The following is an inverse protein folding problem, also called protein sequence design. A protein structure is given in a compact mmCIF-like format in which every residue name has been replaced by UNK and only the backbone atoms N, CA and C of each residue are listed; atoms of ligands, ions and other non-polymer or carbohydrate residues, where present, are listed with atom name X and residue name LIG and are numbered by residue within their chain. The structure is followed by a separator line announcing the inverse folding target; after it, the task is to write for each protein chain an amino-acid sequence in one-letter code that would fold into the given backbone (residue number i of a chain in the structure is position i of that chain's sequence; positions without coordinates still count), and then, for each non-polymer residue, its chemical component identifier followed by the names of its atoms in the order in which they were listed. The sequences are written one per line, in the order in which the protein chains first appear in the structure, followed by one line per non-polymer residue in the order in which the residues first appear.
data_IF_335686466318
#
_entry.id   IF_335686466318
#
_cell.length_a   1.000
_cell.length_b   1.000
_cell.length_c   1.000
_cell.angle_alpha   90.00
_cell.angle_beta   90.00
_cell.angle_gamma   90.00
#
_symmetry.space_group_name_H-M   'P 1'
#
loop_
_entity.id
_entity.type
_entity.pdbx_description
1 polymer ?
#
# COMPACT_ATOMS: atom_id res chain seq x y z
N UNK A 1 9.47 9.15 14.58
CA UNK A 1 9.56 7.72 15.89
C UNK A 1 10.92 8.10 16.85
N UNK A 2 12.15 8.39 16.36
CA UNK A 2 13.09 8.11 17.34
C UNK A 2 13.52 9.37 18.77
N UNK A 3 12.74 10.66 18.03
CA UNK A 3 13.02 11.98 18.45
C UNK A 3 12.00 11.74 19.75
N UNK A 4 10.51 10.79 19.65
CA UNK A 4 9.72 10.83 20.72
C UNK A 4 10.08 9.44 21.47
N UNK A 5 10.62 8.69 21.40
CA UNK A 5 11.02 7.99 21.95
C UNK A 5 11.97 8.83 23.12
N UNK A 6 13.02 9.24 22.86
CA UNK A 6 14.41 9.89 23.26
C UNK A 6 13.12 10.93 24.41
N UNK A 7 12.69 11.47 24.45
CA UNK A 7 11.44 12.38 24.79
C UNK A 7 10.72 11.85 26.23
N UNK A 8 10.39 10.51 25.93
CA UNK A 8 9.74 9.37 26.91
C UNK A 8 10.23 9.27 27.75
N UNK A 9 11.77 9.00 27.34
CA UNK A 9 13.34 8.01 27.99
C UNK A 9 14.12 9.24 29.37
N UNK A 10 13.69 10.64 28.60
CA UNK A 10 13.91 11.55 29.89
C UNK A 10 13.21 11.62 31.36
N UNK A 11 14.22 10.95 32.54
CA UNK A 11 13.37 11.27 33.79
C UNK A 11 13.29 12.81 34.09
N UNK A 12 11.84 13.00 34.27
CA UNK A 12 10.84 14.06 34.80
C UNK A 12 11.69 14.85 35.78
N UNK A 13 12.58 15.00 35.91
CA UNK A 13 13.52 15.88 36.88
C UNK A 13 14.65 17.17 36.11
N UNK A 14 14.23 16.96 34.70
CA UNK A 14 15.20 17.44 33.53
C UNK A 14 14.84 19.10 33.23
N UNK A 15 14.30 19.85 34.49
CA UNK A 15 14.12 20.78 33.96
C UNK A 15 15.55 21.82 33.91
N UNK A 16 16.72 21.84 34.95
CA UNK A 16 17.58 21.94 35.16
C UNK A 16 18.84 21.35 34.63
N UNK A 17 20.08 22.59 33.67
CA UNK A 17 20.98 21.31 33.53
C UNK A 17 21.52 20.44 33.88
N UNK A 18 21.33 20.04 34.17
CA UNK A 18 22.21 18.26 35.22
C UNK A 18 22.42 17.42 34.32
N UNK A 19 23.86 17.05 34.62
CA UNK A 19 24.88 16.25 33.89
C UNK A 19 24.26 15.05 33.48
N UNK A 20 23.20 14.75 33.84
CA UNK A 20 21.74 13.20 33.93
C UNK A 20 21.18 13.82 32.89
N UNK A 21 20.45 15.03 32.39
CA UNK A 21 19.96 15.45 31.05
C UNK A 21 20.65 15.33 29.85
N UNK A 22 21.83 15.99 30.42
CA UNK A 22 22.58 15.83 28.89
C UNK A 22 23.17 14.36 28.48
N UNK A 23 23.74 13.33 29.54
CA UNK A 23 23.64 11.97 29.35
C UNK A 23 22.62 11.08 28.77
N UNK A 24 21.29 11.64 29.53
CA UNK A 24 20.03 11.19 28.69
C UNK A 24 19.93 11.86 27.20
N UNK A 25 20.11 12.71 26.93
CA UNK A 25 20.24 13.44 25.13
C UNK A 25 20.70 12.65 24.70
N UNK A 26 21.95 12.90 24.66
CA UNK A 26 23.13 12.63 23.85
C UNK A 26 22.92 10.86 23.70
N UNK A 27 22.64 9.61 24.67
CA UNK A 27 22.26 8.20 24.84
C UNK A 27 21.25 8.37 23.70
N UNK A 28 20.25 9.67 23.67
CA UNK A 28 18.80 9.08 23.12
C UNK A 28 19.39 9.52 21.47
N UNK A 29 20.29 10.75 21.47
CA UNK A 29 20.74 11.15 19.97
C UNK A 29 21.10 10.25 19.16
N UNK A 30 22.21 9.60 20.08
CA UNK A 30 22.90 8.12 19.60
C UNK A 30 22.47 7.18 19.08
N UNK A 31 21.56 7.00 20.03
CA UNK A 31 20.31 5.49 20.59
C UNK A 31 19.63 6.20 18.33
N UNK A 32 18.76 6.98 18.84
CA UNK A 32 18.28 7.44 17.14
C UNK A 32 19.12 7.51 15.99
N UNK A 33 20.48 7.49 16.24
CA UNK A 33 21.46 7.47 14.72
C UNK A 33 21.58 5.95 15.11
N UNK A 34 22.18 5.50 15.86
CA UNK A 34 21.74 4.04 15.35
C UNK A 34 20.52 3.45 14.89
N UNK A 35 19.64 3.85 15.27
CA UNK A 35 17.93 2.97 14.60
C UNK A 35 18.17 3.43 13.18
N UNK A 36 18.51 4.40 13.16
CA UNK A 36 17.96 4.56 11.26
C UNK A 36 19.23 4.37 10.42
N UNK A 37 20.35 4.08 11.10
CA UNK A 37 21.50 3.17 10.26
C UNK A 37 21.12 1.49 9.99
N UNK A 38 20.17 1.36 11.13
CA UNK A 38 20.13 -0.09 11.41
C UNK A 38 19.03 -0.88 10.79
N UNK A 39 18.10 0.54 10.43
CA UNK A 39 16.46 0.41 9.89
C UNK A 39 16.82 0.17 8.39
N UNK A 40 16.57 -1.09 7.89
CA UNK A 40 16.47 -1.44 6.28
C UNK A 40 15.47 -0.80 5.76
N UNK A 41 14.10 -0.48 5.95
CA UNK A 41 13.02 -0.43 5.55
C UNK A 41 12.33 -1.89 5.47
N UNK A 42 12.45 -2.88 5.69
CA UNK A 42 11.74 -4.03 5.24
C UNK A 42 10.56 -3.86 6.43
N UNK A 43 11.06 -3.14 7.20
CA UNK A 43 9.63 -3.20 8.17
C UNK A 43 9.03 -4.65 9.01
N UNK A 44 10.47 -5.43 8.86
CA UNK A 44 9.86 -6.98 9.51
C UNK A 44 9.59 -6.57 11.20
N UNK A 45 8.91 -7.01 12.11
CA UNK A 45 9.17 -7.40 13.57
C UNK A 45 10.64 -7.39 13.91
N UNK A 46 11.30 -8.52 13.11
CA UNK A 46 12.77 -8.46 13.48
C UNK A 46 13.23 -6.95 13.79
N UNK A 47 13.13 -6.75 12.67
CA UNK A 47 14.01 -5.22 12.30
C UNK A 47 14.00 -4.35 13.51
N UNK A 48 12.05 -4.21 13.57
CA UNK A 48 12.17 -3.10 15.49
C UNK A 48 13.12 -3.31 16.06
N UNK A 49 13.05 -4.85 16.28
CA UNK A 49 13.93 -5.00 18.34
C UNK A 49 15.25 -4.99 17.51
N UNK A 50 15.82 -5.62 16.04
CA UNK A 50 17.31 -5.15 16.18
C UNK A 50 17.90 -3.94 16.27
N UNK A 51 16.77 -2.98 15.68
CA UNK A 51 17.27 -1.33 15.43
C UNK A 51 17.26 -1.01 17.35
N UNK A 52 15.99 -1.47 17.57
CA UNK A 52 16.00 -1.34 19.32
C UNK A 52 17.53 -1.54 19.98
N UNK A 53 17.86 -2.74 19.66
CA UNK A 53 18.97 -3.66 20.17
C UNK A 53 20.11 -2.78 19.66
N UNK A 54 20.49 -1.89 18.59
CA UNK A 54 21.54 -0.94 18.48
C UNK A 54 21.39 0.64 18.83
N UNK A 55 20.20 0.71 19.48
CA UNK A 55 19.98 1.94 20.32
C UNK A 55 19.96 1.69 21.49
N UNK A 56 20.10 0.27 22.40
CA UNK A 56 20.64 0.14 23.54
C UNK A 56 22.03 0.02 23.14
N UNK A 57 22.35 -0.46 22.80
CA UNK A 57 23.89 -0.68 22.69
C UNK A 57 24.67 0.62 22.32
N UNK A 58 24.56 1.50 21.74
CA UNK A 58 24.56 2.95 21.92
C UNK A 58 24.53 3.52 23.19
N UNK A 59 23.21 3.36 23.60
CA UNK A 59 23.04 4.32 25.13
C UNK A 59 24.16 3.62 26.03
N UNK A 60 24.35 2.18 25.70
CA UNK A 60 25.55 1.24 26.73
C UNK A 60 26.67 2.23 26.78
N UNK A 61 27.10 2.52 25.19
CA UNK A 61 28.50 2.98 25.42
C UNK A 61 28.52 4.29 25.50
N UNK A 62 27.40 5.22 25.21
CA UNK A 62 27.04 6.67 25.96
C UNK A 62 27.63 6.59 27.76
N UNK A 63 26.93 5.63 28.19
CA UNK A 63 27.08 5.77 29.78
C UNK A 63 28.37 5.12 30.24
N UNK A 64 28.89 4.17 29.26
CA UNK A 64 30.56 3.28 29.56
C UNK A 64 31.20 4.60 29.30
N UNK A 65 31.33 5.39 28.63
CA UNK A 65 32.18 6.76 28.21
C UNK A 65 32.47 7.40 29.52
N UNK A 66 30.81 8.39 30.06
CA UNK A 66 30.45 8.50 30.90
C UNK A 66 31.15 8.07 31.99
N UNK A 67 30.94 6.72 32.92
CA UNK A 67 31.34 6.51 33.51
C UNK A 67 32.84 5.97 34.00
N UNK A 68 34.02 6.10 33.12
CA UNK A 68 35.54 5.95 33.10
C UNK A 68 35.31 7.92 33.45
N UNK A 69 34.58 8.77 33.10
CA UNK A 69 34.86 10.02 33.59
C UNK A 69 34.42 10.65 35.64
N UNK A 70 33.41 9.65 35.27
CA UNK A 70 33.01 10.13 36.81
C UNK A 70 33.63 8.63 38.02
N UNK A 71 34.22 7.17 37.51
CA UNK A 71 35.05 6.68 38.29
C UNK A 71 34.23 5.62 38.67
N UNK A 72 33.01 4.99 37.58
CA UNK A 72 32.16 4.11 38.21
C UNK A 72 32.76 2.98 38.33
N UNK A 73 32.47 2.03 39.55
CA UNK A 73 32.33 0.67 40.15
C UNK A 73 32.13 -0.09 39.11
N UNK A 74 32.87 -1.15 38.79
CA UNK A 74 32.73 -2.20 38.09
C UNK A 74 30.80 -2.66 37.76
N UNK A 75 30.32 -2.48 39.11
CA UNK A 75 28.66 -2.94 39.25
C UNK A 75 27.80 -2.16 38.48
N UNK A 76 28.16 -0.81 38.65
CA UNK A 76 27.96 0.14 38.32
C UNK A 76 27.88 -0.18 36.82
N UNK A 77 28.73 -0.07 36.23
CA UNK A 77 28.98 -0.90 34.87
C UNK A 77 28.21 -1.41 33.99
N UNK A 78 27.85 -2.82 35.21
CA UNK A 78 26.86 -4.04 34.60
C UNK A 78 25.97 -3.08 34.29
N UNK A 79 25.28 -2.70 35.86
CA UNK A 79 23.94 -1.97 35.56
C UNK A 79 23.64 -1.47 34.45
N UNK A 80 24.47 -0.02 34.46
CA UNK A 80 23.99 0.61 33.01
C UNK A 80 24.27 0.18 31.92
N UNK A 81 24.97 -1.02 31.34
CA UNK A 81 25.30 -1.81 30.25
C UNK A 81 23.32 -2.60 30.52
N UNK A 82 23.41 -3.48 31.17
CA UNK A 82 21.72 -4.41 31.56
C UNK A 82 20.66 -3.06 31.31
N UNK A 83 20.29 -2.16 31.65
CA UNK A 83 19.10 -1.29 32.03
C UNK A 83 19.53 -0.93 30.52
N UNK A 84 20.29 -0.31 29.86
CA UNK A 84 20.42 0.08 28.25
C UNK A 84 20.70 -0.58 27.51
N UNK A 85 20.74 -2.05 27.32
CA UNK A 85 20.25 -3.13 26.57
C UNK A 85 18.59 -3.56 26.53
N UNK A 86 18.59 -3.52 27.98
CA UNK A 86 17.11 -3.91 28.24
C UNK A 86 16.03 -2.74 28.04
N UNK A 87 16.18 -1.43 27.98
CA UNK A 87 15.47 -0.78 27.75
C UNK A 87 15.54 -0.42 25.83
N UNK A 88 16.86 -1.02 25.37
CA UNK A 88 16.56 -0.57 23.71
C UNK A 88 16.01 -1.89 23.48
N UNK A 89 15.79 -3.23 24.03
CA UNK A 89 14.89 -4.31 23.29
C UNK A 89 13.31 -4.19 23.71
N UNK A 90 13.20 -3.25 25.04
CA UNK A 90 11.74 -2.68 25.47
C UNK A 90 11.04 -2.28 24.18
N UNK A 91 12.05 -0.96 24.26
CA UNK A 91 11.62 0.27 22.92
C UNK A 91 11.07 -1.12 21.45
N UNK A 92 11.64 -1.13 21.01
CA UNK A 92 11.72 -2.31 19.74
C UNK A 92 10.15 -3.72 19.86
N UNK A 93 9.79 -3.39 21.00
CA UNK A 93 8.82 -4.25 21.66
C UNK A 93 7.58 -2.98 21.73
N UNK A 94 8.14 -1.94 22.00
CA UNK A 94 6.75 -0.72 22.10
C UNK A 94 7.10 -0.44 20.82
N UNK A 95 7.39 -0.72 19.89
CA UNK A 95 7.31 0.16 18.58
C UNK A 95 6.46 -0.62 17.76
N UNK A 96 6.23 -2.12 18.01
CA UNK A 96 5.65 -2.73 17.32
C UNK A 96 4.40 -2.50 17.98
N UNK A 97 4.31 -2.81 19.34
CA UNK A 97 2.76 -2.51 20.05
C UNK A 97 2.44 -1.40 19.98
N UNK A 98 2.98 -0.28 19.42
CA UNK A 98 2.50 0.92 18.87
C UNK A 98 1.87 0.82 17.25
N UNK A 99 2.40 0.75 16.47
CA UNK A 99 2.69 0.44 15.28
C UNK A 99 1.17 0.75 14.43
N UNK A 100 0.58 -0.62 14.92
CA UNK A 100 -1.15 -0.23 14.41
C UNK A 100 -2.03 1.07 14.95
N UNK A 101 -1.46 1.92 16.10
CA UNK A 101 -2.19 2.98 16.50
C UNK A 101 -1.35 3.92 15.00
N UNK A 102 -0.37 3.88 14.77
CA UNK A 102 0.57 5.00 13.94
C UNK A 102 -0.38 4.70 12.69
N UNK A 103 -0.07 3.05 12.42
CA UNK A 103 -1.07 2.80 11.03
C UNK A 103 -2.42 3.72 10.89
N UNK A 104 -3.01 3.30 11.85
CA UNK A 104 -4.43 3.49 11.85
C UNK A 104 -4.72 5.46 11.73
N UNK A 105 -4.29 5.95 12.24
CA UNK A 105 -3.86 7.37 12.64
C UNK A 105 -3.18 8.12 11.19
N UNK A 106 -2.93 7.61 10.91
CA UNK A 106 -1.94 8.46 9.35
C UNK A 106 -2.51 7.77 8.24
N UNK A 107 -3.28 6.61 8.46
CA UNK A 107 -3.53 5.68 7.34
C UNK A 107 -2.17 5.12 6.06
N UNK A 108 -1.33 4.90 6.83
CA UNK A 108 -0.01 4.01 6.45
C UNK A 108 -0.09 2.83 5.57
N UNK A 109 0.74 2.62 4.91
CA UNK A 109 0.91 1.43 3.97
C UNK A 109 1.81 0.69 4.34
N UNK A 110 1.79 0.09 5.76
CA UNK A 110 3.60 -0.67 6.22
C UNK A 110 3.05 -2.34 5.57
N UNK A 111 4.29 -2.66 5.22
CA UNK A 111 4.28 -3.78 4.62
C UNK A 111 3.51 -5.06 5.39
N UNK A 112 3.29 -5.03 7.56
CA UNK A 112 2.55 -5.27 7.65
C UNK A 112 1.18 -5.13 7.42
N UNK A 113 0.90 -4.23 6.92
CA UNK A 113 -0.76 -3.81 6.98
C UNK A 113 -0.57 -4.62 5.74
N UNK A 114 -0.34 -4.38 4.83
CA UNK A 114 -0.40 -4.78 3.19
C UNK A 114 -0.58 -6.07 3.10
N UNK A 115 0.60 -7.03 4.07
CA UNK A 115 0.49 -8.44 3.86
C UNK A 115 -0.98 -8.68 4.77
N UNK A 116 -1.50 -8.37 5.64
CA UNK A 116 -2.98 -8.78 6.30
C UNK A 116 -4.11 -8.32 5.41
N UNK A 117 -3.98 -7.10 4.40
CA UNK A 117 -4.77 -6.81 3.25
C UNK A 117 -4.66 -7.75 2.25
N UNK A 118 -3.46 -8.21 2.02
CA UNK A 118 -3.13 -9.32 1.07
C UNK A 118 -4.17 -10.71 1.25
N UNK A 119 -4.25 -10.96 2.66
CA UNK A 119 -5.18 -12.20 2.81
C UNK A 119 -6.75 -12.37 1.94
N UNK A 120 -6.86 -13.39 1.59
CA UNK A 120 -8.03 -13.33 0.66
C UNK A 120 -9.01 -13.37 1.79
N UNK A 121 -9.32 -13.65 3.23
CA UNK A 121 -9.76 -13.45 4.34
C UNK A 121 -10.46 -12.49 4.82
N UNK A 122 -9.68 -11.21 4.21
CA UNK A 122 -10.05 -10.37 4.65
C UNK A 122 -11.86 -9.62 4.48
N UNK A 123 -12.02 -9.18 4.86
CA UNK A 123 -13.71 -8.78 4.89
C UNK A 123 -14.24 -8.43 3.36
N UNK A 124 -13.37 -7.16 3.15
CA UNK A 124 -13.49 -7.03 1.52
C UNK A 124 -13.22 -7.56 0.36
N UNK A 125 -12.25 -8.53 0.54
CA UNK A 125 -11.24 -9.37 -0.22
C UNK A 125 -12.55 -10.75 -0.39
N UNK A 126 -13.30 -11.42 0.81
CA UNK A 126 -13.92 -12.44 0.69
C UNK A 126 -15.10 -11.92 0.38
N UNK A 127 -15.73 -10.85 0.23
CA UNK A 127 -16.99 -10.21 -0.53
C UNK A 127 -16.45 -10.51 -1.91
N UNK A 128 -15.39 -9.65 -2.37
CA UNK A 128 -15.20 -9.04 -3.71
C UNK A 128 -15.36 -10.98 -4.33
N UNK A 129 -14.76 -11.90 -3.73
CA UNK A 129 -14.69 -13.11 -4.19
C UNK A 129 -15.76 -13.78 -4.31
N UNK A 130 -16.78 -13.50 -3.07
CA UNK A 130 -18.27 -14.16 -3.26
C UNK A 130 -19.50 -13.19 -3.65
N UNK A 131 -18.96 -12.51 -4.31
CA UNK A 131 -20.35 -11.51 -4.98
C UNK A 131 -19.90 -11.18 -5.73
N UNK A 132 -18.69 -11.12 -6.84
CA UNK A 132 -18.06 -10.67 -7.74
C UNK A 132 -16.66 -11.36 -8.20
N UNK A 133 -16.88 -12.90 -8.24
CA UNK A 133 -16.01 -13.79 -8.23
C UNK A 133 -15.39 -13.40 -9.71
N UNK A 134 -15.53 -13.05 -10.71
CA UNK A 134 -15.00 -12.77 -11.98
C UNK A 134 -14.13 -11.95 -11.80
N UNK A 135 -14.40 -10.31 -10.99
CA UNK A 135 -13.53 -9.46 -10.57
C UNK A 135 -12.77 -10.05 -9.76
N UNK A 136 -13.10 -10.45 -9.33
CA UNK A 136 -11.60 -11.37 -8.00
C UNK A 136 -10.82 -11.68 -8.77
N UNK A 137 -10.88 -12.46 -9.19
CA UNK A 137 -10.34 -13.60 -10.20
C UNK A 137 -9.57 -13.01 -11.45
N UNK A 138 -9.78 -11.80 -11.64
CA UNK A 138 -9.26 -10.58 -12.82
C UNK A 138 -8.06 -9.99 -11.51
N UNK A 139 -8.54 -9.30 -11.08
CA UNK A 139 -7.99 -8.70 -9.77
C UNK A 139 -6.55 -9.68 -9.23
N UNK A 140 -6.73 -10.84 -9.34
CA UNK A 140 -5.49 -12.08 -8.91
C UNK A 140 -4.23 -11.55 -9.87
N UNK A 141 -5.18 -11.80 -11.38
CA UNK A 141 -4.40 -11.89 -12.52
C UNK A 141 -3.38 -10.60 -12.90
N UNK A 142 -3.95 -9.41 -12.73
CA UNK A 142 -3.81 -8.16 -12.47
C UNK A 142 -2.57 -7.89 -11.25
N UNK A 143 -2.85 -8.28 -10.05
CA UNK A 143 -1.87 -8.31 -9.35
C UNK A 143 -0.71 -8.98 -9.56
N UNK A 144 -0.40 -10.28 -10.06
CA UNK A 144 0.64 -10.93 -10.76
C UNK A 144 1.43 -10.54 -11.80
N UNK A 145 0.60 -9.53 -12.25
CA UNK A 145 1.96 -9.10 -13.67
C UNK A 145 2.46 -7.47 -12.93
N UNK A 146 1.12 -7.28 -12.18
CA UNK A 146 1.53 -6.05 -11.87
C UNK A 146 2.63 -5.86 -11.15
N UNK A 147 2.74 -6.74 -9.68
CA UNK A 147 4.32 -6.78 -9.01
C UNK A 147 5.34 -7.47 -9.84
N UNK A 148 5.46 -8.23 -10.75
CA UNK A 148 6.31 -8.35 -11.50
C UNK A 148 6.64 -7.12 -12.25
N UNK A 149 5.94 -5.92 -12.84
CA UNK A 149 6.22 -5.02 -13.82
C UNK A 149 6.79 -3.92 -12.69
N UNK A 150 6.24 -4.01 -11.47
CA UNK A 150 6.63 -3.24 -10.24
C UNK A 150 8.12 -3.23 -9.65
N UNK A 151 8.34 -4.55 -9.69
CA UNK A 151 10.00 -5.37 -9.82
C UNK A 151 10.93 -4.57 -10.39
N UNK A 152 10.34 -4.53 -11.90
CA UNK A 152 11.35 -3.88 -13.10
C UNK A 152 11.59 -2.71 -12.62
N UNK A 153 10.55 -2.28 -12.47
CA UNK A 153 10.77 -0.56 -12.85
C UNK A 153 11.05 0.05 -11.35
N UNK A 154 11.41 -0.68 -10.31
CA UNK A 154 12.17 -0.37 -9.24
C UNK A 154 10.75 0.60 -7.81
N UNK A 155 9.92 0.01 -8.22
CA UNK A 155 8.72 0.74 -7.53
C UNK A 155 8.22 -0.25 -6.25
N UNK A 156 7.15 0.34 -5.11
CA UNK A 156 6.99 -0.84 -3.95
C UNK A 156 5.87 -2.08 -4.60
N UNK A 157 6.79 -3.03 -5.13
CA UNK A 157 5.85 -4.48 -5.50
C UNK A 157 4.99 -4.78 -4.55
N UNK A 158 5.18 -5.10 -3.49
CA UNK A 158 3.95 -5.48 -2.33
C UNK A 158 2.55 -4.50 -2.42
N UNK A 159 3.18 -3.40 -2.57
CA UNK A 159 1.78 -1.93 -2.50
C UNK A 159 1.45 -2.23 -3.99
N UNK A 160 1.62 -2.39 -4.82
CA UNK A 160 1.62 -2.45 -6.46
C UNK A 160 0.54 -3.56 -6.18
N UNK A 161 1.12 -4.62 -5.68
CA UNK A 161 0.48 -6.49 -5.62
C UNK A 161 -1.02 -5.97 -5.30
N UNK A 162 -0.77 -5.73 -3.74
CA UNK A 162 -1.91 -5.75 -2.89
C UNK A 162 -2.81 -4.67 -3.10
N UNK A 163 -2.98 -3.49 -4.00
CA UNK A 163 -3.20 -3.23 -4.29
C UNK A 163 -4.45 -2.78 -5.82
N UNK A 164 -3.43 -3.85 -6.20
CA UNK A 164 -4.24 -4.44 -7.47
C UNK A 164 -5.15 -5.21 -7.28
N UNK A 165 -5.34 -5.91 -5.73
CA UNK A 165 -6.39 -6.74 -5.14
C UNK A 165 -7.94 -6.12 -5.08
N UNK A 166 -7.50 -5.07 -4.64
CA UNK A 166 -8.68 -4.24 -4.13
C UNK A 166 -9.05 -2.66 -5.50
N UNK A 167 -8.33 -2.59 -6.25
CA UNK A 167 -8.61 -1.40 -7.53
C UNK A 167 -10.35 -1.64 -8.29
N UNK A 168 -10.53 -3.44 -8.02
CA UNK A 168 -11.46 -2.63 -9.04
C UNK A 168 -13.10 -2.91 -7.82
N UNK A 169 -12.83 -2.84 -6.13
CA UNK A 169 -13.89 -3.10 -5.28
C UNK A 169 -15.09 -2.75 -5.38
N UNK A 170 -15.28 -0.92 -6.40
CA UNK A 170 -16.13 -0.45 -6.83
C UNK A 170 -17.48 -1.02 -7.32
N UNK A 171 -16.44 -2.45 -7.78
CA UNK A 171 -17.36 -3.35 -8.63
C UNK A 171 -18.73 -3.92 -7.84
N UNK A 172 -18.56 -4.04 -6.59
CA UNK A 172 -19.46 -4.55 -5.49
C UNK A 172 -20.36 -4.45 -5.29
N UNK A 173 -20.67 -2.05 -5.96
CA UNK A 173 -21.88 -1.55 -5.59
C UNK A 173 -22.96 -2.44 -6.54
N UNK A 174 -22.46 -2.85 -7.92
CA UNK A 174 -23.27 -3.58 -9.15
C UNK A 174 -22.22 -4.32 -10.03
N UNK A 175 -22.48 -5.90 -9.45
CA UNK A 175 -21.29 -6.87 -10.14
C UNK A 175 -21.98 -7.14 -11.62
N UNK A 176 -23.17 -6.95 -11.68
CA UNK A 176 -23.81 -7.33 -13.01
C UNK A 176 -23.77 -6.71 -14.15
N UNK A 177 -22.86 -5.23 -13.86
CA UNK A 177 -22.68 -4.27 -14.93
C UNK A 177 -21.56 -4.87 -15.57
N UNK A 178 -20.99 -5.76 -15.05
CA UNK A 178 -19.35 -6.23 -15.68
C UNK A 178 -19.38 -7.50 -15.90
N UNK A 179 -19.41 -8.25 -17.32
CA UNK A 179 -19.17 -8.77 -18.03
C UNK A 179 -18.65 -10.34 -17.15
N UNK A 180 -17.24 -9.75 -16.85
CA UNK A 180 -16.96 -10.99 -16.02
C UNK A 180 -17.50 -11.84 -15.03
N UNK A 181 -18.38 -11.22 -14.29
CA UNK A 181 -19.94 -11.01 -13.54
C UNK A 181 -20.75 -12.07 -13.96
N UNK A 182 -21.24 -11.90 -15.09
CA UNK A 182 -22.59 -12.18 -16.10
C UNK A 182 -22.29 -13.86 -16.47
N UNK A 183 -22.44 -14.67 -15.12
CA UNK A 183 -22.65 -16.24 -15.61
C UNK A 183 -23.81 -16.24 -16.47
N UNK A 184 -24.19 -16.62 -17.26
CA UNK A 184 -25.73 -16.98 -17.84
C UNK A 184 -27.04 -15.61 -17.33
N UNK A 185 -26.78 -14.67 -17.29
CA UNK A 185 -27.63 -13.98 -17.26
C UNK A 185 -27.73 -13.06 -18.30
N UNK A 186 -28.77 -12.14 -18.58
CA UNK A 186 -28.94 -11.05 -19.42
C UNK A 186 -28.12 -9.70 -19.42
N UNK A 187 -27.63 -9.54 -20.17
CA UNK A 187 -26.59 -8.64 -20.02
C UNK A 187 -27.16 -6.95 -19.86
N UNK A 188 -27.30 -6.30 -19.10
CA UNK A 188 -27.91 -5.12 -18.00
C UNK A 188 -28.02 -4.54 -19.53
N UNK A 189 -27.25 -3.79 -19.96
CA UNK A 189 -26.13 -3.05 -20.94
C UNK A 189 -27.30 -3.05 -22.24
N UNK A 190 -28.11 -4.36 -22.43
CA UNK A 190 -28.76 -4.49 -23.70
C UNK A 190 -29.85 -3.29 -23.67
N UNK A 191 -30.53 -3.02 -22.27
CA UNK A 191 -31.81 -2.30 -22.28
C UNK A 191 -31.23 -0.98 -22.00
N UNK A 192 -29.95 -0.46 -21.46
CA UNK A 192 -29.69 1.20 -21.34
C UNK A 192 -28.77 1.59 -22.75
N UNK A 193 -29.21 2.83 -23.01
CA UNK A 193 -28.48 4.01 -23.45
C UNK A 193 -26.95 3.62 -23.39
N UNK A 194 -25.88 4.02 -24.47
CA UNK A 194 -24.74 3.82 -24.14
C UNK A 194 -23.72 5.14 -22.95
N UNK A 195 -24.71 5.89 -23.19
CA UNK A 195 -24.19 6.68 -21.73
C UNK A 195 -24.79 6.76 -20.42
N UNK A 196 -25.64 6.07 -20.59
CA UNK A 196 -26.34 5.33 -18.92
C UNK A 196 -25.22 4.06 -18.74
N UNK A 197 -24.97 3.33 -19.88
CA UNK A 197 -23.97 1.88 -19.51
C UNK A 197 -22.91 3.16 -19.16
N UNK A 198 -21.51 3.46 -20.12
CA UNK A 198 -21.13 4.03 -19.60
C UNK A 198 -20.68 4.80 -17.83
N UNK A 199 -21.71 5.61 -17.49
CA UNK A 199 -21.93 6.00 -16.65
C UNK A 199 -21.98 4.45 -15.28
N UNK A 200 -23.06 3.55 -15.56
CA UNK A 200 -22.30 2.55 -14.75
C UNK A 200 -21.54 1.92 -14.40
N UNK A 201 -20.71 2.06 -15.56
CA UNK A 201 -19.58 1.41 -15.60
C UNK A 201 -17.96 2.46 -14.57
N UNK A 202 -18.16 3.75 -15.15
CA UNK A 202 -17.14 4.59 -14.44
C UNK A 202 -17.59 4.75 -13.21
N UNK A 203 -19.20 4.22 -12.83
CA UNK A 203 -18.97 4.50 -11.28
C UNK A 203 -18.53 3.65 -10.62
N UNK A 204 -17.92 2.56 -10.96
CA UNK A 204 -17.02 1.90 -9.91
C UNK A 204 -16.02 2.33 -9.32
N UNK A 205 -15.29 3.72 -9.92
CA UNK A 205 -14.15 4.73 -9.53
C UNK A 205 -14.96 4.84 -8.05
N UNK A 206 -15.58 5.57 -8.05
CA UNK A 206 -16.28 6.54 -6.77
C UNK A 206 -16.68 5.77 -6.03
N UNK A 207 -17.06 4.17 -6.37
CA UNK A 207 -18.21 3.65 -5.80
C UNK A 207 -16.40 2.84 -4.59
N UNK A 208 -15.76 2.53 -5.37
CA UNK A 208 -14.25 1.66 -4.92
C UNK A 208 -13.55 2.60 -3.96
N UNK A 209 -13.56 4.09 -4.11
CA UNK A 209 -12.73 4.92 -3.53
C UNK A 209 -13.70 4.83 -2.01
N UNK A 210 -14.53 5.07 -2.45
CA UNK A 210 -15.99 5.08 -1.11
C UNK A 210 -15.93 3.84 -0.30
N UNK A 211 -16.12 2.91 -0.71
CA UNK A 211 -15.60 1.39 -0.04
C UNK A 211 -14.03 1.72 0.78
N UNK A 212 -13.11 1.87 -0.26
CA UNK A 212 -11.65 1.47 0.55
C UNK A 212 -11.65 2.82 1.58
N UNK A 213 -12.21 4.00 1.45
CA UNK A 213 -12.11 4.81 2.65
C UNK A 213 -13.17 4.27 3.47
N UNK A 214 -14.00 3.56 3.52
CA UNK A 214 -15.16 3.16 4.64
C UNK A 214 -14.60 1.63 5.27
N UNK A 215 -13.27 1.10 4.82
CA UNK A 215 -12.84 -0.27 5.06
C UNK A 215 -11.43 0.73 5.90
N UNK A 216 -11.29 1.81 5.81
CA UNK A 216 -9.86 2.32 6.27
C UNK A 216 -8.24 1.73 5.59
N UNK A 217 -8.36 1.71 4.12
CA UNK A 217 -7.66 1.29 3.35
C UNK A 217 -6.30 2.46 3.40
N UNK A 218 -5.05 1.70 3.53
CA UNK A 218 -4.34 2.98 3.39
C UNK A 218 -4.59 4.17 2.12
N UNK A 219 -3.81 5.31 2.77
CA UNK A 219 -4.69 6.29 1.48
C UNK A 219 -3.85 5.98 0.13
N UNK A 220 -2.31 5.14 0.03
CA UNK A 220 -1.94 4.79 -0.83
C UNK A 220 -2.96 4.24 -2.07
N UNK A 221 -3.55 3.31 -1.38
CA UNK A 221 -4.29 2.37 -2.02
C UNK A 221 -5.35 3.22 -2.42
N UNK A 222 -5.88 3.79 -1.57
CA UNK A 222 -7.34 4.68 -2.11
C UNK A 222 -6.50 5.47 -3.57
N UNK A 223 -5.61 5.99 -3.15
CA UNK A 223 -5.06 7.09 -4.39
C UNK A 223 -4.92 6.09 -6.13
N UNK A 224 -4.25 5.01 -5.52
CA UNK A 224 -4.13 4.08 -6.95
C UNK A 224 -5.67 3.39 -7.47
N UNK A 225 -6.38 3.52 -6.70
CA UNK A 225 -8.14 2.65 -6.58
C UNK A 225 -8.47 3.45 -7.85
N UNK A 226 -8.32 5.12 -7.39
CA UNK A 226 -9.01 6.45 -7.79
C UNK A 226 -8.18 6.77 -9.15
N UNK A 227 -6.85 6.33 -9.60
CA UNK A 227 -6.10 6.79 -10.91
C UNK A 227 -5.95 5.58 -11.81
N UNK A 228 -6.83 3.85 -11.53
CA UNK A 228 -6.15 2.98 -12.02
C UNK A 228 -6.91 2.99 -13.85
N UNK A 229 -7.56 3.50 -13.51
CA UNK A 229 -7.93 4.14 -15.37
C UNK A 229 -7.85 5.64 -15.77
N UNK A 230 -7.01 6.14 -14.94
CA UNK A 230 -6.68 7.58 -15.32
C UNK A 230 -8.04 8.72 -15.95
N UNK A 231 -7.76 9.24 -17.06
CA UNK A 231 -8.23 9.72 -17.82
C UNK A 231 -9.10 9.09 -18.89
N UNK A 232 -8.93 7.68 -18.94
CA UNK A 232 -8.94 7.19 -19.66
C UNK A 232 -11.18 7.29 -20.84
N UNK A 233 -11.00 6.53 -21.62
CA UNK A 233 -12.56 6.76 -22.09
C UNK A 233 -13.15 5.20 -22.11
N UNK A 234 -14.18 5.01 -22.07
CA UNK A 234 -14.87 3.98 -21.89
C UNK A 234 -15.36 3.86 -23.60
N UNK A 235 -13.95 3.27 -24.18
CA UNK A 235 -14.36 3.49 -25.43
C UNK A 235 -15.38 2.33 -25.93
N UNK A 236 -16.04 1.03 -25.64
CA UNK A 236 -16.97 0.52 -26.24
C UNK A 236 -17.67 1.88 -26.28
N UNK A 237 -18.50 1.59 -25.40
CA UNK A 237 -19.92 2.88 -25.23
C UNK A 237 -19.53 4.06 -26.17
N UNK A 238 -18.82 4.08 -26.36
CA UNK A 238 -18.27 5.53 -26.64
C UNK A 238 -18.58 5.46 -28.49
N UNK A 239 -17.64 4.23 -28.90
CA UNK A 239 -17.53 3.80 -30.31
C UNK A 239 -19.67 3.83 -30.43
N UNK A 240 -20.47 2.92 -29.86
CA UNK A 240 -21.35 2.80 -29.99
C UNK A 240 -22.40 3.83 -30.08
N UNK A 241 -22.42 4.94 -28.83
CA UNK A 241 -22.95 6.43 -29.21
C UNK A 241 -22.69 6.66 -30.61
N UNK A 242 -21.12 7.02 -30.75
CA UNK A 242 -21.00 7.36 -32.11
C UNK A 242 -21.54 6.57 -33.95
N UNK A 243 -21.90 5.45 -33.30
CA UNK A 243 -22.68 4.88 -34.49
C UNK A 243 -23.79 5.07 -34.26
N UNK A 244 -24.51 5.87 -33.19
CA UNK A 244 -25.94 5.73 -33.14
C UNK A 244 -25.96 7.87 -33.76
N UNK A 245 -25.02 8.47 -33.87
CA UNK A 245 -25.01 9.78 -34.06
C UNK A 245 -24.39 10.40 -33.29
N UNK A 246 -24.48 11.83 -33.52
CA UNK A 246 -23.75 12.99 -32.52
C UNK A 246 -23.64 13.19 -30.92
N UNK A 247 -22.88 12.60 -30.77
CA UNK A 247 -22.56 13.15 -29.16
C UNK A 247 -22.62 14.47 -28.65
N UNK A 248 -23.66 14.46 -28.18
CA UNK A 248 -24.18 16.25 -26.99
C UNK A 248 -22.71 16.47 -26.41
N UNK A 249 -22.07 15.49 -25.40
CA UNK A 249 -21.11 15.72 -24.55
C UNK A 249 -20.06 14.25 -24.47
N UNK A 250 -18.81 14.36 -24.42
CA UNK A 250 -18.38 13.30 -24.84
C UNK A 250 -16.92 13.13 -23.61
N UNK A 251 -17.59 14.17 -22.88
CA UNK A 251 -16.93 14.12 -21.35
C UNK A 251 -17.90 12.41 -20.29
N UNK A 252 -19.25 12.10 -20.70
CA UNK A 252 -20.06 11.26 -20.33
C UNK A 252 -19.48 9.64 -20.32
N UNK A 253 -18.48 10.02 -21.24
CA UNK A 253 -17.46 8.34 -21.72
C UNK A 253 -16.03 8.49 -21.18
N UNK A 254 -15.23 9.70 -20.52
CA UNK A 254 -14.38 9.70 -19.51
C UNK A 254 -14.49 9.10 -18.12
N UNK A 255 -13.20 9.15 -18.33
CA UNK A 255 -13.67 8.46 -16.11
C UNK A 255 -13.22 9.60 -15.35
N UNK A 256 -14.04 9.65 -14.33
CA UNK A 256 -13.62 10.80 -13.62
C UNK A 256 -12.62 11.08 -12.56
N UNK A 257 -11.40 10.55 -13.40
CA UNK A 257 -10.04 10.27 -12.32
C UNK A 257 -9.10 11.32 -13.27
N UNK A 258 -7.43 10.99 -12.72
CA UNK A 258 -6.02 12.26 -13.20
C UNK A 258 -5.46 10.92 -13.77
N UNK A 259 -4.42 11.05 -14.21
CA UNK A 259 -3.69 10.06 -15.14
C UNK A 259 -2.78 9.91 -13.56
N UNK A 260 -2.07 8.24 -13.78
CA UNK A 260 -1.69 7.19 -12.65
C UNK A 260 -0.16 8.92 -12.22
N UNK A 261 -0.29 9.29 -10.62
CA UNK A 261 0.66 10.00 -10.45
C UNK A 261 1.76 9.55 -9.84
N UNK A 262 1.90 8.46 -9.47
CA UNK A 262 2.68 7.42 -8.89
C UNK A 262 3.42 6.16 -9.47
N UNK A 263 4.53 5.30 -9.38
CA UNK A 263 5.32 4.17 -10.46
C UNK A 263 3.98 3.14 -10.39
N UNK A 264 3.46 2.35 -9.07
CA UNK A 264 2.63 1.82 -8.75
C UNK A 264 1.26 2.19 -9.49
N UNK A 265 0.93 2.90 -9.41
CA UNK A 265 -0.38 3.26 -9.96
C UNK A 265 0.07 3.10 -11.48
N UNK A 266 0.91 3.57 -12.27
CA UNK A 266 0.96 3.42 -13.68
C UNK A 266 1.23 2.26 -13.95
N UNK A 267 2.30 1.16 -13.37
CA UNK A 267 2.41 -0.29 -13.94
C UNK A 267 0.94 -0.90 -13.37
N UNK A 268 0.22 -0.85 -12.57
CA UNK A 268 -1.14 -1.36 -12.08
C UNK A 268 -2.31 -1.03 -13.53
N UNK A 269 -2.06 0.47 -13.68
CA UNK A 269 -3.13 0.69 -14.98
C UNK A 269 -2.94 -0.33 -16.31
N UNK A 270 -1.20 -0.31 -16.71
CA UNK A 270 -0.45 -0.89 -17.66
C UNK A 270 -1.30 -2.48 -17.73
N UNK A 271 -0.95 -3.18 -16.11
CA UNK A 271 -0.79 -4.99 -16.16
C UNK A 271 -3.00 -4.62 -16.11
N UNK A 272 -3.68 -3.82 -15.82
CA UNK A 272 -5.29 -3.90 -15.90
C UNK A 272 -5.28 -3.85 -17.58
N UNK A 273 -5.11 -3.04 -18.18
CA UNK A 273 -5.22 -3.33 -19.78
C UNK A 273 -4.69 -4.37 -20.38
N UNK A 274 -3.02 -5.03 -20.18
CA UNK A 274 -3.08 -5.55 -20.93
C UNK A 274 -3.55 -7.34 -20.09
N UNK A 275 -4.08 -7.32 -19.29
CA UNK A 275 -4.29 -8.44 -18.69
C UNK A 275 -6.07 -8.53 -19.07
N UNK A 276 -6.77 -7.65 -19.63
CA UNK A 276 -8.04 -7.35 -20.61
C UNK A 276 -8.05 -7.40 -21.61
N UNK A 277 -7.03 -6.89 -22.56
CA UNK A 277 -6.77 -7.32 -24.10
C UNK A 277 -6.71 -8.95 -24.00
N UNK A 278 -5.55 -9.59 -23.44
CA UNK A 278 -5.37 -11.10 -23.09
C UNK A 278 -6.54 -12.13 -22.85
N UNK A 279 -7.70 -11.54 -22.04
CA UNK A 279 -8.44 -12.42 -21.54
C UNK A 279 -9.82 -11.62 -22.80
N UNK A 280 -9.34 -10.98 -23.82
CA UNK A 280 -10.34 -10.78 -24.33
C UNK A 280 -10.69 -11.18 -25.68
N UNK A 281 -8.86 -11.48 -26.34
CA UNK A 281 -8.42 -12.51 -27.20
C UNK A 281 -7.71 -13.52 -26.91
N UNK A 282 -7.88 -14.11 -25.92
CA UNK A 282 -7.84 -15.64 -25.44
C UNK A 282 -8.98 -16.33 -25.81
N UNK A 283 -10.25 -16.08 -26.77
CA UNK A 283 -11.24 -17.03 -27.42
C UNK A 283 -10.03 -17.47 -28.59
N UNK A 284 -9.22 -16.76 -29.03
CA UNK A 284 -8.81 -16.94 -30.29
C UNK A 284 -7.45 -17.76 -29.99
N UNK A 285 -6.86 -18.37 -29.07
CA UNK A 285 -5.84 -19.14 -29.02
C UNK A 285 -4.64 -18.60 -29.36
N UNK A 286 -3.98 -17.78 -28.58
CA UNK A 286 -2.96 -16.92 -29.51
C UNK A 286 -1.80 -17.09 -28.72
N UNK A 287 -0.29 -17.37 -29.81
CA UNK A 287 0.99 -18.11 -29.23
C UNK A 287 1.48 -17.20 -28.56
N UNK A 288 3.13 -17.48 -28.01
CA UNK A 288 3.56 -16.54 -27.47
C UNK A 288 3.81 -15.23 -28.01
N UNK A 289 3.96 -15.38 -29.41
CA UNK A 289 4.44 -14.12 -29.96
C UNK A 289 3.45 -13.05 -30.19
N UNK A 290 2.41 -13.56 -30.53
CA UNK A 290 0.78 -12.78 -30.67
C UNK A 290 0.75 -11.83 -29.97
N UNK A 291 1.00 -12.67 -28.32
CA UNK A 291 0.73 -11.79 -27.02
C UNK A 291 1.90 -10.89 -26.83
N UNK A 292 2.92 -10.92 -27.04
CA UNK A 292 3.94 -9.82 -27.14
C UNK A 292 3.88 -9.02 -27.93
N UNK A 293 3.72 -9.04 -29.21
CA UNK A 293 2.96 -7.61 -30.19
C UNK A 293 2.21 -7.41 -29.68
N UNK A 294 1.09 -7.92 -29.17
CA UNK A 294 0.20 -7.21 -28.54
C UNK A 294 0.20 -6.26 -27.49
N UNK A 295 1.01 -7.12 -26.41
CA UNK A 295 1.43 -6.20 -25.51
C UNK A 295 2.33 -4.81 -25.52
N UNK A 296 3.22 -4.97 -26.77
CA UNK A 296 4.00 -3.73 -27.63
C UNK A 296 3.30 -2.75 -28.26
N UNK A 297 2.24 -3.12 -28.33
CA UNK A 297 1.27 -1.98 -29.35
C UNK A 297 -0.01 -1.22 -28.46
N UNK A 298 0.67 -1.84 -27.08
CA UNK A 298 -0.65 -1.67 -26.15
C UNK A 298 -0.12 -0.39 -25.18
N UNK A 299 1.24 -1.03 -24.95
CA UNK A 299 2.68 -0.07 -24.15
C UNK A 299 3.03 0.93 -24.62
N UNK A 300 3.37 1.04 -25.78
CA UNK A 300 4.49 1.84 -27.16
C UNK A 300 2.88 2.92 -27.66
#
# INVERSE_FOLDING_TARGET
MSIIISFIMAPQKAFFFDDQVLRSMLAGLLGSFAVVLTFRGKQSRAEYIYSGMAAGVMAAVVYLCYGILEGYTWQQYLVAALFSLGSGVLCGFLAIGILPIWEACFSLATPSRLLELSNPSSPLLRRLMIEASGTYHHSVMVANLAEAGAEVVDADALLTRVSAYYHDIGKLSNPLMFKENQMNVANPHDSMTPEESAKAIRSHITDGVTLAKKNRLPQQMVDIISQHHGDGTVTYFYRMARMQGEIEDESVFHYPSIKPQTKEAGVLMLADVVEAAIRANNAMRLDLSAIRDQIQTLVI
#
